data_IF_203938714080
#
_entry.id   IF_203938714080
#
_cell.length_a   1.000
_cell.length_b   1.000
_cell.length_c   1.000
_cell.angle_alpha   90.00
_cell.angle_beta   90.00
_cell.angle_gamma   90.00
#
_symmetry.space_group_name_H-M   'P 1'
#
loop_
_entity.id
_entity.type
_entity.pdbx_description
1 polymer ?
#
# COMPACT_ATOMS: atom_id res chain seq x y z
N UNK A 1 -4.32 -20.15 33.21
CA UNK A 1 -4.10 -18.80 34.21
C UNK A 1 -3.35 -18.11 33.66
N UNK A 2 -3.82 -17.42 32.65
CA UNK A 2 -2.53 -16.14 31.67
C UNK A 2 -2.92 -14.93 32.28
N UNK A 3 -1.94 -14.50 33.27
CA UNK A 3 -2.17 -13.11 33.98
C UNK A 3 -1.16 -12.43 32.97
N UNK A 4 -1.56 -11.19 32.44
CA UNK A 4 -1.54 -10.12 31.64
C UNK A 4 -1.76 -8.58 32.53
N UNK A 5 -1.07 -8.10 32.86
CA UNK A 5 -1.38 -6.85 33.57
C UNK A 5 -2.35 -5.89 32.46
N UNK A 6 -3.15 -5.24 33.41
CA UNK A 6 -3.36 -4.13 32.85
C UNK A 6 -2.49 -2.89 32.37
N UNK A 7 -2.25 -2.04 31.73
CA UNK A 7 -1.82 -0.82 31.24
C UNK A 7 -0.50 -0.90 30.71
N UNK A 8 -0.45 -1.12 29.43
CA UNK A 8 0.50 -0.64 28.33
C UNK A 8 -0.49 0.18 27.74
N UNK A 9 -0.84 1.13 27.42
CA UNK A 9 -1.18 2.35 26.68
C UNK A 9 0.28 2.74 25.82
N UNK A 10 0.60 1.85 24.90
CA UNK A 10 1.56 2.68 23.98
C UNK A 10 1.21 3.44 22.85
N UNK A 11 2.22 4.30 22.47
CA UNK A 11 2.56 5.79 21.97
C UNK A 11 3.52 5.38 20.52
N UNK A 12 3.47 4.99 19.39
CA UNK A 12 3.63 5.03 18.69
C UNK A 12 3.57 6.16 17.29
N UNK A 13 4.82 6.88 16.94
CA UNK A 13 5.00 7.86 16.13
C UNK A 13 5.44 7.90 14.46
N UNK A 14 5.18 7.91 13.80
CA UNK A 14 5.38 7.83 12.52
C UNK A 14 5.22 8.76 11.28
N UNK A 15 6.32 9.04 11.27
CA UNK A 15 6.74 10.09 10.37
C UNK A 15 6.35 10.14 8.83
N UNK A 16 5.46 10.99 7.85
CA UNK A 16 4.51 10.62 6.78
C UNK A 16 5.13 12.03 6.00
N UNK A 17 5.69 11.84 4.47
CA UNK A 17 5.81 12.83 3.95
C UNK A 17 4.47 13.42 3.45
N UNK A 18 4.59 14.16 3.07
CA UNK A 18 3.19 15.31 2.67
C UNK A 18 2.49 15.06 1.33
N UNK A 19 3.53 14.18 0.63
CA UNK A 19 2.97 13.67 -0.12
C UNK A 19 2.07 12.30 -0.08
N UNK A 20 1.73 11.73 0.71
CA UNK A 20 1.47 10.20 1.00
C UNK A 20 0.24 10.60 2.06
N UNK A 21 0.86 11.65 2.66
CA UNK A 21 -0.66 12.09 3.98
C UNK A 21 -1.98 12.12 3.16
N UNK A 22 -2.04 12.85 2.39
CA UNK A 22 -3.51 12.66 1.73
C UNK A 22 -4.29 10.69 1.44
N UNK A 23 -2.84 10.27 1.43
CA UNK A 23 -3.57 8.75 0.67
C UNK A 23 -3.60 8.08 2.49
N UNK A 24 -3.29 8.68 3.36
CA UNK A 24 -3.58 7.78 4.48
C UNK A 24 -4.53 8.55 5.51
N UNK A 25 -4.98 9.80 4.87
CA UNK A 25 -6.33 10.43 5.66
C UNK A 25 -7.50 9.85 5.00
N UNK A 26 -7.13 9.93 3.21
CA UNK A 26 -8.71 9.70 2.64
C UNK A 26 -9.32 10.86 2.34
N UNK A 27 -10.59 10.90 1.03
CA UNK A 27 -11.06 12.12 0.80
C UNK A 27 -11.90 11.88 2.36
N UNK A 28 -11.86 13.08 2.71
CA UNK A 28 -12.86 13.76 4.19
C UNK A 28 -12.34 12.60 5.38
N UNK A 29 -11.35 12.05 5.70
CA UNK A 29 -11.05 11.61 6.12
C UNK A 29 -11.53 9.87 6.26
N UNK A 30 -12.01 9.16 5.38
CA UNK A 30 -12.32 7.62 5.22
C UNK A 30 -11.55 6.94 5.84
N UNK A 31 -10.43 7.04 4.79
CA UNK A 31 -9.31 6.18 5.12
C UNK A 31 -8.76 5.98 6.63
N UNK A 32 -8.27 7.45 7.25
CA UNK A 32 -8.15 7.55 8.43
C UNK A 32 -9.09 6.36 9.56
N UNK A 33 -10.14 7.37 9.25
CA UNK A 33 -11.17 6.43 10.14
C UNK A 33 -11.30 5.05 9.93
N UNK A 34 -11.00 4.10 9.00
CA UNK A 34 -10.82 2.90 8.60
C UNK A 34 -9.87 2.58 9.44
N UNK A 35 -8.47 3.08 9.08
CA UNK A 35 -7.48 2.76 9.81
C UNK A 35 -7.58 2.59 11.08
N UNK A 36 -8.14 3.48 11.85
CA UNK A 36 -8.55 3.31 13.41
C UNK A 36 -10.12 2.22 14.02
N UNK A 37 -10.66 2.02 12.80
CA UNK A 37 -11.68 1.15 12.89
C UNK A 37 -11.38 -0.09 12.84
N UNK A 38 -10.07 -0.18 12.02
CA UNK A 38 -9.29 -1.95 11.85
C UNK A 38 -8.50 -1.95 12.94
N UNK A 39 -7.26 -1.27 13.42
CA UNK A 39 -6.62 -1.30 14.20
C UNK A 39 -7.03 -0.97 15.66
N UNK A 40 -8.34 -0.72 15.91
CA UNK A 40 -8.83 -0.30 17.48
C UNK A 40 -7.82 0.88 17.93
N UNK A 41 -6.74 1.65 17.07
CA UNK A 41 -6.26 2.61 17.85
C UNK A 41 -6.51 3.69 17.78
N UNK A 42 -5.81 4.60 18.03
CA UNK A 42 -6.43 5.96 18.66
C UNK A 42 -5.10 7.23 17.46
N UNK A 43 -5.49 7.34 16.43
CA UNK A 43 -4.41 7.43 15.16
C UNK A 43 -4.64 9.18 15.22
N UNK A 44 -4.07 10.59 16.02
CA UNK A 44 -3.86 11.51 15.59
C UNK A 44 -3.09 11.98 14.53
N UNK A 45 -3.38 12.79 13.79
CA UNK A 45 -2.32 13.82 12.47
C UNK A 45 -2.13 15.35 12.84
N UNK A 46 -0.85 15.44 13.70
CA UNK A 46 -0.54 16.55 13.46
C UNK A 46 -0.42 17.47 12.38
N UNK A 47 -1.20 18.39 12.09
CA UNK A 47 -1.19 19.57 11.44
C UNK A 47 -0.21 20.42 11.76
N UNK A 48 0.48 20.84 12.06
CA UNK A 48 1.00 22.27 12.65
C UNK A 48 2.21 22.24 12.07
N UNK A 49 2.65 21.98 10.87
CA UNK A 49 3.83 22.09 10.44
C UNK A 49 3.71 22.67 8.77
N UNK A 50 4.70 23.33 8.48
CA UNK A 50 5.17 24.45 7.45
C UNK A 50 5.16 23.46 6.23
N UNK A 51 4.41 24.36 5.19
CA UNK A 51 3.80 23.50 3.73
C UNK A 51 5.66 22.72 3.51
N UNK A 52 5.38 21.55 3.11
CA UNK A 52 6.41 20.68 2.80
C UNK A 52 7.20 19.44 3.59
N UNK A 53 7.04 19.81 4.81
CA UNK A 53 7.74 19.36 6.21
C UNK A 53 6.89 17.92 6.05
N UNK A 54 7.70 16.84 6.64
CA UNK A 54 6.85 15.34 7.03
C UNK A 54 6.19 15.83 8.26
N UNK A 55 4.96 14.93 7.75
CA UNK A 55 3.43 14.68 9.38
C UNK A 55 3.59 13.60 10.03
N UNK A 56 3.44 14.22 11.14
CA UNK A 56 3.80 13.14 12.27
C UNK A 56 2.27 12.26 12.43
N UNK A 57 2.47 11.36 12.16
CA UNK A 57 1.04 10.49 12.42
C UNK A 57 1.68 9.99 14.55
N UNK A 58 0.56 10.27 15.16
CA UNK A 58 0.42 9.62 16.57
C UNK A 58 -0.67 8.72 16.91
N UNK A 59 -0.24 7.39 17.09
CA UNK A 59 -0.95 6.50 17.63
C UNK A 59 -0.81 5.75 18.72
N UNK A 60 -1.68 6.07 19.75
CA UNK A 60 -2.44 5.95 21.10
C UNK A 60 -3.36 4.43 20.96
N UNK A 61 -3.02 3.59 22.33
CA UNK A 61 -4.03 2.64 22.30
C UNK A 61 -3.08 1.32 23.14
N UNK A 62 -3.76 0.46 22.96
CA UNK A 62 -3.48 -0.67 23.47
C UNK A 62 -1.95 -1.59 22.51
N UNK A 63 -0.79 -1.85 22.93
CA UNK A 63 0.31 -2.51 22.01
C UNK A 63 0.18 -2.75 20.94
N UNK A 64 -1.12 -4.11 21.05
CA UNK A 64 -1.87 -4.96 19.96
C UNK A 64 -2.45 -3.69 18.84
N UNK A 65 -3.18 -3.05 19.04
CA UNK A 65 -3.64 -1.85 18.25
C UNK A 65 -2.94 -0.81 17.71
N UNK A 66 -1.80 -0.55 18.48
CA UNK A 66 -0.78 0.50 18.28
C UNK A 66 -0.18 -0.41 16.86
N UNK A 67 0.45 -1.56 17.44
CA UNK A 67 0.94 -2.34 16.42
C UNK A 67 0.28 -2.57 14.76
N UNK A 68 -0.83 -2.71 14.92
CA UNK A 68 -2.06 -3.13 13.74
C UNK A 68 -2.06 -1.40 13.13
N UNK A 69 -2.26 -0.37 13.74
CA UNK A 69 -2.01 1.00 13.26
C UNK A 69 -0.72 1.11 12.54
N UNK A 70 0.33 1.08 13.17
CA UNK A 70 1.41 1.54 12.60
C UNK A 70 2.00 0.42 11.58
N UNK A 71 1.76 -0.68 11.44
CA UNK A 71 1.72 -1.19 9.89
C UNK A 71 1.25 -1.09 8.98
N UNK A 72 0.00 -1.12 9.20
CA UNK A 72 -0.89 -0.09 8.23
C UNK A 72 -0.50 0.95 8.07
N UNK A 73 -0.29 2.17 8.40
CA UNK A 73 -0.01 3.08 8.59
C UNK A 73 1.15 3.56 7.43
N UNK A 74 2.09 2.55 8.31
CA UNK A 74 3.48 2.15 7.31
C UNK A 74 3.51 1.47 5.94
N UNK A 75 2.75 0.88 6.05
CA UNK A 75 1.75 -0.05 4.47
C UNK A 75 1.62 1.24 3.83
N UNK A 76 1.02 1.92 4.20
CA UNK A 76 0.37 2.85 3.31
C UNK A 76 1.11 3.97 2.69
N UNK A 77 2.20 4.41 3.30
CA UNK A 77 3.29 5.32 3.35
C UNK A 77 4.57 4.63 2.53
N UNK A 78 5.24 3.32 2.80
CA UNK A 78 5.98 2.69 1.58
C UNK A 78 5.35 2.21 0.40
N UNK A 79 4.27 2.78 0.09
CA UNK A 79 3.67 2.74 -1.55
C UNK A 79 3.31 1.38 -1.68
N UNK A 80 3.02 0.46 -0.83
CA UNK A 80 1.68 -0.51 -0.73
C UNK A 80 0.41 0.15 -0.77
N UNK A 81 -0.41 -0.89 -1.58
CA UNK A 81 -1.68 0.10 -2.05
C UNK A 81 -2.53 0.56 -0.83
N UNK A 82 -2.74 1.71 -0.91
CA UNK A 82 -4.05 2.02 -0.27
C UNK A 82 -5.17 1.45 -1.02
N UNK A 83 -5.91 0.82 -0.27
CA UNK A 83 -7.13 0.25 -1.01
C UNK A 83 -8.26 1.26 -1.38
N UNK A 84 -8.44 1.59 -2.35
CA UNK A 84 -9.51 2.12 -3.00
C UNK A 84 -10.00 0.67 -3.56
N UNK A 85 -9.28 -0.47 -3.75
CA UNK A 85 -9.59 -1.25 -4.55
C UNK A 85 -9.51 -2.48 -3.35
N UNK A 86 -10.51 -3.51 -2.82
CA UNK A 86 -11.14 -3.98 -1.61
C UNK A 86 -10.10 -5.34 -2.14
N UNK A 87 -8.99 -5.65 -1.82
CA UNK A 87 -8.39 -7.45 -1.69
C UNK A 87 -9.44 -7.90 -1.00
N UNK A 88 -10.23 -8.92 -1.61
CA UNK A 88 -11.16 -9.27 -0.63
C UNK A 88 -10.27 -10.61 -0.58
N UNK A 89 -11.08 -11.24 1.14
CA UNK A 89 -10.14 -12.63 1.32
C UNK A 89 -9.80 -13.37 0.05
N UNK A 90 -8.74 -13.58 0.26
CA UNK A 90 -7.91 -14.37 -1.17
C UNK A 90 -7.15 -14.07 -2.05
N UNK A 91 -7.30 -12.93 -2.41
CA UNK A 91 -6.47 -12.27 -3.10
C UNK A 91 -5.27 -11.33 -2.49
N UNK A 92 -4.10 -11.39 -3.51
CA UNK A 92 -3.18 -10.92 -3.17
C UNK A 92 -2.32 -9.93 -4.03
N UNK A 93 -1.77 -8.80 -3.77
CA UNK A 93 -1.02 -7.85 -4.89
C UNK A 93 0.18 -7.68 -4.05
N UNK A 94 1.20 -7.56 -5.72
CA UNK A 94 2.27 -7.82 -5.83
C UNK A 94 2.92 -6.50 -6.76
N UNK A 95 3.86 -5.84 -5.94
CA UNK A 95 4.55 -4.98 -6.92
C UNK A 95 5.93 -4.85 -7.34
N UNK A 96 5.95 -4.25 -8.59
CA UNK A 96 7.05 -4.90 -9.46
C UNK A 96 7.89 -3.78 -10.24
N UNK A 97 9.05 -3.41 -9.85
CA UNK A 97 10.03 -2.24 -9.92
C UNK A 97 10.14 -2.67 -11.37
N UNK A 98 10.32 -1.55 -12.54
CA UNK A 98 10.15 -1.71 -13.75
C UNK A 98 11.38 -0.43 -14.22
N UNK A 99 12.21 -0.48 -15.16
CA UNK A 99 13.28 0.30 -15.95
C UNK A 99 12.14 0.94 -17.06
N UNK A 100 12.31 2.02 -17.18
CA UNK A 100 11.72 2.93 -17.87
C UNK A 100 11.98 2.70 -19.50
N UNK A 101 12.84 2.06 -19.56
CA UNK A 101 13.79 1.41 -20.93
C UNK A 101 13.13 -0.05 -21.80
N UNK A 102 12.67 -0.83 -20.59
CA UNK A 102 12.15 -2.37 -20.67
C UNK A 102 10.19 -1.86 -20.46
N UNK A 103 10.05 -0.78 -19.63
CA UNK A 103 8.41 -0.93 -19.57
C UNK A 103 7.79 -1.27 -20.99
N UNK A 104 8.14 -0.19 -22.36
CA UNK A 104 8.00 0.08 -23.67
C UNK A 104 7.25 -1.88 -23.77
N UNK A 105 8.58 -2.85 -23.90
CA UNK A 105 8.27 -4.00 -24.12
C UNK A 105 7.19 -4.65 -23.54
N UNK A 106 7.14 -4.51 -22.00
CA UNK A 106 6.41 -5.39 -21.27
C UNK A 106 4.74 -4.88 -21.69
N UNK A 107 4.87 -3.68 -22.02
CA UNK A 107 3.38 -2.77 -22.66
C UNK A 107 3.47 -3.71 -24.17
N UNK A 108 4.17 -3.67 -24.63
CA UNK A 108 4.20 -3.77 -25.80
C UNK A 108 3.45 -3.22 -27.15
N UNK A 109 3.37 -3.23 -28.53
CA UNK A 109 3.06 -1.74 -29.23
C UNK A 109 1.16 -2.24 -29.42
N UNK A 110 0.83 -0.86 -28.60
CA UNK A 110 -0.45 -0.63 -28.82
C UNK A 110 -1.01 -1.37 -27.45
N UNK A 111 -0.33 -1.82 -26.44
CA UNK A 111 -0.79 -2.79 -25.46
C UNK A 111 -1.18 -3.66 -25.61
N UNK A 112 -0.46 -4.58 -26.74
CA UNK A 112 -0.99 -5.95 -27.17
C UNK A 112 -0.01 -6.91 -25.81
N UNK A 113 0.84 -6.64 -25.71
CA UNK A 113 1.35 -7.68 -24.41
C UNK A 113 1.31 -7.77 -23.24
N UNK A 114 0.82 -6.56 -22.58
CA UNK A 114 0.28 -6.28 -21.20
C UNK A 114 -1.45 -7.01 -21.29
N UNK A 115 -1.83 -6.75 -22.32
CA UNK A 115 -2.96 -7.63 -22.45
C UNK A 115 -3.04 -8.72 -22.65
N UNK A 116 -2.26 -9.45 -23.37
CA UNK A 116 -1.71 -10.55 -23.26
C UNK A 116 -1.30 -11.01 -21.98
N UNK A 117 -0.54 -10.84 -21.42
CA UNK A 117 -0.06 -10.69 -19.45
C UNK A 117 -1.45 -10.85 -18.68
N UNK A 118 -1.90 -10.05 -18.91
CA UNK A 118 -3.42 -9.66 -18.37
C UNK A 118 -4.11 -11.56 -17.98
N UNK A 119 -4.69 -11.12 -19.82
CA UNK A 119 -5.41 -12.63 -20.46
C UNK A 119 -4.64 -13.37 -19.76
N UNK A 120 -3.53 -14.30 -19.90
CA UNK A 120 -2.61 -14.93 -19.79
C UNK A 120 -2.90 -15.72 -18.44
N UNK A 121 -2.58 -14.67 -17.42
CA UNK A 121 -2.14 -15.05 -15.77
C UNK A 121 -3.89 -14.73 -15.24
N UNK A 122 -4.56 -14.14 -15.79
CA UNK A 122 -6.05 -13.69 -15.16
C UNK A 122 -5.66 -12.58 -14.03
N UNK A 123 -4.82 -11.99 -13.92
CA UNK A 123 -4.04 -11.70 -13.19
C UNK A 123 -4.23 -9.73 -13.46
N UNK A 124 -4.90 -8.72 -12.60
CA UNK A 124 -4.96 -6.99 -13.38
C UNK A 124 -3.65 -6.97 -12.98
N UNK A 125 -3.25 -6.33 -14.02
CA UNK A 125 -1.72 -5.51 -14.55
C UNK A 125 -2.11 -3.88 -14.38
N UNK A 126 -1.67 -3.11 -13.41
CA UNK A 126 -1.67 -2.31 -13.19
C UNK A 126 -0.16 -1.29 -13.35
N UNK A 127 0.04 -0.38 -14.68
CA UNK A 127 2.07 0.26 -14.65
C UNK A 127 1.44 1.74 -14.38
N UNK A 128 2.40 1.94 -13.01
CA UNK A 128 2.67 3.81 -12.84
C UNK A 128 3.93 3.77 -13.57
N UNK A 129 3.27 4.62 -14.58
CA UNK A 129 4.67 5.40 -15.18
C UNK A 129 5.08 7.10 -13.95
N UNK A 130 3.99 7.05 -13.23
CA UNK A 130 3.96 8.28 -12.46
C UNK A 130 5.89 8.49 -11.44
N UNK A 131 5.92 7.02 -11.50
CA UNK A 131 7.62 6.92 -10.50
C UNK A 131 8.63 6.59 -11.69
N UNK A 132 10.02 7.05 -11.59
CA UNK A 132 11.03 6.29 -11.53
C UNK A 132 11.70 5.51 -11.22
N UNK A 133 12.04 3.94 -10.89
CA UNK A 133 11.57 2.64 -11.74
C UNK A 133 10.04 3.08 -12.01
N UNK A 134 9.32 2.55 -13.00
CA UNK A 134 8.35 2.40 -12.81
C UNK A 134 7.82 1.72 -12.52
N UNK A 135 6.30 1.98 -11.51
CA UNK A 135 5.57 0.42 -10.80
C UNK A 135 5.07 -0.34 -11.30
N UNK A 136 5.08 -1.55 -11.43
CA UNK A 136 3.78 -2.75 -12.07
C UNK A 136 3.54 -3.08 -10.58
N UNK A 137 2.15 -2.99 -10.62
CA UNK A 137 1.06 -3.31 -9.33
C UNK A 137 0.25 -4.20 -10.37
N UNK A 138 0.73 -5.73 -9.88
CA UNK A 138 -0.34 -7.02 -9.94
C UNK A 138 -1.24 -6.90 -9.22
N UNK A 139 -2.14 -7.27 -9.12
CA UNK A 139 -3.64 -7.11 -8.62
C UNK A 139 -4.51 -9.03 -8.65
N UNK A 140 -4.87 -9.83 -7.72
CA UNK A 140 -5.45 -10.87 -8.48
C UNK A 140 -5.21 -12.13 -7.22
N UNK A 141 -5.69 -13.44 -8.00
CA UNK A 141 -5.38 -14.50 -7.11
C UNK A 141 -3.69 -14.87 -6.72
N UNK A 142 -3.48 -15.38 -5.56
CA UNK A 142 -1.96 -15.27 -5.11
C UNK A 142 -0.80 -16.30 -6.14
N UNK A 143 -1.50 -17.41 -6.75
CA UNK A 143 -0.79 -18.43 -8.03
C UNK A 143 -1.01 -17.25 -9.01
N UNK A 144 -1.88 -16.21 -9.29
CA UNK A 144 -2.40 -16.00 -10.96
C UNK A 144 -0.92 -14.41 -10.87
N UNK A 145 -1.07 -14.12 -9.58
CA UNK A 145 0.00 -12.99 -8.90
C UNK A 145 1.52 -13.28 -9.25
N UNK A 146 1.60 -14.35 -9.09
CA UNK A 146 3.25 -15.07 -8.88
C UNK A 146 3.54 -15.03 -10.76
N UNK A 147 2.52 -15.83 -11.05
CA UNK A 147 2.55 -16.16 -12.38
C UNK A 147 2.86 -14.36 -13.48
N UNK A 148 2.35 -13.80 -13.27
CA UNK A 148 1.83 -12.59 -13.75
C UNK A 148 3.52 -11.52 -13.64
N UNK A 149 3.97 -11.76 -12.23
CA UNK A 149 5.15 -11.08 -12.24
C UNK A 149 6.48 -11.56 -12.60
N UNK A 150 5.76 -13.50 -12.51
CA UNK A 150 7.50 -14.12 -13.30
C UNK A 150 7.63 -13.80 -14.73
N UNK A 151 5.87 -14.12 -15.51
CA UNK A 151 5.84 -13.52 -16.89
C UNK A 151 6.62 -11.60 -17.00
N UNK A 152 5.79 -10.58 -16.54
CA UNK A 152 6.75 -9.61 -16.87
C UNK A 152 8.29 -9.69 -16.31
N UNK A 153 8.58 -9.48 -15.60
CA UNK A 153 9.89 -9.92 -15.11
C UNK A 153 10.79 -10.76 -16.10
N UNK A 154 10.29 -11.76 -16.88
CA UNK A 154 11.21 -12.39 -17.94
C UNK A 154 11.12 -11.73 -19.33
N UNK A 155 10.50 -10.20 -19.06
CA UNK A 155 9.98 -8.99 -20.25
C UNK A 155 11.23 -8.47 -20.02
N UNK A 156 11.19 -7.52 -18.65
CA UNK A 156 12.36 -7.08 -18.16
C UNK A 156 13.65 -7.41 -18.48
#
# INVERSE_FOLDING_TARGET
>A
MHAHPPTDAACNFIDCPPGLVGRVIGKGGETIKGLQAQSGAHITIDQNYPDGAPRKISISGPAGCVDIASKLVEDLLKGGPVRGGGVGPGQAQQIVECPKDMVGRVIGRGGETIKGLQSQTGARIQIDQSVSPCLITITGNPYCVDAASRAVVDVI
#
